data_IF_414722144282
#
_entry.id   IF_414722144282
#
_cell.length_a   1.000
_cell.length_b   1.000
_cell.length_c   1.000
_cell.angle_alpha   90.00
_cell.angle_beta   90.00
_cell.angle_gamma   90.00
#
_symmetry.space_group_name_H-M   'P 1'
#
loop_
_entity.id
_entity.type
_entity.pdbx_description
1 polymer ?
#
# COMPACT_ATOMS: atom_id res chain seq x y z
N UNK A 1 20.10 -14.68 -33.26
CA UNK A 1 19.77 -15.14 -31.75
C UNK A 1 18.47 -14.61 -31.23
N UNK A 2 17.33 -14.80 -31.23
CA UNK A 2 16.78 -14.29 -30.44
C UNK A 2 16.76 -13.51 -29.46
N UNK A 3 16.27 -12.08 -29.33
CA UNK A 3 15.53 -11.63 -28.20
C UNK A 3 14.97 -12.75 -27.31
N UNK A 4 15.78 -13.11 -25.92
CA UNK A 4 14.83 -13.60 -24.78
C UNK A 4 13.85 -12.91 -24.37
N UNK A 5 12.45 -13.16 -24.83
CA UNK A 5 11.69 -12.31 -24.24
C UNK A 5 11.30 -11.97 -22.74
N UNK A 6 11.91 -10.49 -21.91
CA UNK A 6 12.15 -10.68 -20.73
C UNK A 6 10.91 -10.92 -20.33
N UNK A 7 10.76 -12.14 -19.10
CA UNK A 7 9.79 -11.68 -18.21
C UNK A 7 9.11 -10.89 -17.92
N UNK A 8 7.66 -11.02 -17.31
CA UNK A 8 7.38 -10.17 -16.70
C UNK A 8 7.33 -9.70 -15.11
N UNK A 9 8.54 -9.13 -14.39
CA UNK A 9 8.59 -8.62 -13.16
C UNK A 9 7.57 -9.40 -12.11
N UNK A 10 7.71 -9.87 -11.48
CA UNK A 10 6.96 -9.96 -10.23
C UNK A 10 7.54 -8.67 -9.16
N UNK A 11 6.01 -7.64 -9.13
CA UNK A 11 6.20 -6.72 -8.32
C UNK A 11 5.48 -7.02 -6.71
N UNK A 12 6.52 -7.08 -5.98
CA UNK A 12 6.29 -6.90 -4.49
C UNK A 12 5.15 -5.79 -3.82
N UNK A 13 4.62 -6.39 -2.62
CA UNK A 13 3.68 -5.47 -1.60
C UNK A 13 2.34 -5.37 -2.36
N UNK A 14 1.99 -6.18 -3.02
CA UNK A 14 0.43 -5.99 -3.78
C UNK A 14 0.72 -4.81 -4.84
N UNK A 15 1.63 -4.08 -5.29
CA UNK A 15 1.45 -2.95 -6.55
C UNK A 15 1.35 -3.37 -7.64
N UNK A 16 0.91 -3.04 -8.24
CA UNK A 16 0.45 -3.40 -9.87
C UNK A 16 1.02 -2.43 -10.93
N UNK A 17 1.39 -3.49 -12.22
CA UNK A 17 1.99 -2.91 -13.24
C UNK A 17 0.61 -1.69 -14.24
N UNK A 18 0.85 -0.63 -13.90
CA UNK A 18 -0.22 0.36 -14.51
C UNK A 18 0.22 0.73 -15.91
N UNK A 19 1.48 1.00 -16.56
CA UNK A 19 1.95 1.09 -17.53
C UNK A 19 3.27 0.29 -18.20
N UNK A 20 3.27 -1.02 -18.42
CA UNK A 20 4.14 -1.92 -19.35
C UNK A 20 4.63 -1.28 -19.90
N UNK A 21 4.85 -0.08 -20.45
CA UNK A 21 5.66 0.71 -21.08
C UNK A 21 4.83 2.16 -21.78
N UNK A 22 5.61 3.33 -21.31
CA UNK A 22 4.81 4.70 -21.37
C UNK A 22 6.08 5.51 -22.17
N UNK A 23 5.60 6.95 -22.51
CA UNK A 23 6.18 7.66 -22.86
C UNK A 23 6.77 8.52 -21.44
N UNK A 24 8.32 8.89 -21.29
CA UNK A 24 8.36 9.78 -20.42
C UNK A 24 9.68 10.51 -21.02
N UNK A 25 8.94 11.65 -21.37
CA UNK A 25 9.84 12.62 -22.80
C UNK A 25 9.88 14.22 -21.61
N UNK A 26 11.00 15.00 -21.91
CA UNK A 26 10.88 16.15 -21.25
C UNK A 26 10.59 16.52 -20.13
N UNK A 27 9.25 16.80 -20.02
CA UNK A 27 9.05 17.22 -18.10
C UNK A 27 8.65 16.20 -16.91
N UNK A 28 8.68 14.62 -17.65
CA UNK A 28 8.53 13.51 -16.96
C UNK A 28 6.88 13.40 -16.63
N UNK A 29 6.43 12.36 -16.59
CA UNK A 29 5.01 11.74 -16.98
C UNK A 29 4.59 11.59 -15.11
N UNK A 30 5.74 11.10 -14.13
CA UNK A 30 5.50 10.64 -12.89
C UNK A 30 5.40 12.32 -12.03
N UNK A 31 4.32 12.03 -11.27
CA UNK A 31 3.99 14.05 -10.52
C UNK A 31 4.93 13.74 -9.38
N UNK A 32 5.77 14.85 -9.26
CA UNK A 32 6.72 15.04 -7.87
C UNK A 32 7.84 14.37 -8.03
N UNK A 33 8.46 13.99 -9.26
CA UNK A 33 9.33 12.62 -9.60
C UNK A 33 10.63 13.03 -8.88
N UNK A 34 11.07 11.93 -8.36
CA UNK A 34 12.22 11.77 -7.50
C UNK A 34 13.31 10.64 -8.17
N UNK A 35 14.17 11.22 -9.12
CA UNK A 35 15.02 9.95 -9.53
C UNK A 35 15.97 9.52 -8.90
N UNK A 36 16.21 8.68 -8.64
CA UNK A 36 17.93 7.83 -8.38
C UNK A 36 18.59 7.07 -9.00
N UNK A 37 19.36 7.22 -9.33
CA UNK A 37 20.02 5.84 -10.38
C UNK A 37 20.61 5.08 -9.23
N UNK A 38 20.45 3.28 -9.78
CA UNK A 38 20.70 2.37 -8.97
C UNK A 38 22.14 1.53 -9.34
N UNK A 39 22.81 0.85 -9.25
CA UNK A 39 23.36 0.42 -9.72
C UNK A 39 22.58 -1.26 -9.57
N UNK A 40 21.27 -1.16 -8.54
CA UNK A 40 21.41 -2.90 -8.76
C UNK A 40 19.57 -2.81 -9.08
N UNK A 41 19.18 -2.05 -9.77
CA UNK A 41 17.65 -1.40 -9.88
C UNK A 41 16.75 -2.56 -10.27
N UNK A 42 16.10 -2.42 -9.86
CA UNK A 42 15.14 -4.03 -10.63
C UNK A 42 13.41 -3.41 -10.21
N UNK A 43 12.55 -3.84 -11.55
CA UNK A 43 11.17 -3.38 -10.86
C UNK A 43 11.07 -3.57 -9.34
N UNK A 44 11.23 -4.74 -8.74
CA UNK A 44 10.98 -4.71 -7.23
C UNK A 44 11.43 -4.30 -6.22
N UNK A 45 12.72 -3.68 -6.52
CA UNK A 45 13.84 -2.59 -5.47
C UNK A 45 13.35 -1.74 -5.82
N UNK A 46 13.11 -1.32 -7.18
CA UNK A 46 12.33 0.70 -7.21
C UNK A 46 11.12 0.10 -6.56
N UNK A 47 10.36 -0.50 -6.62
CA UNK A 47 8.79 -0.06 -6.06
C UNK A 47 9.08 -0.37 -4.98
N UNK A 48 9.56 -1.36 -3.74
CA UNK A 48 10.36 -1.32 -2.39
C UNK A 48 10.57 -0.24 -2.18
N UNK A 49 11.40 0.83 -2.62
CA UNK A 49 12.21 2.10 -2.65
C UNK A 49 11.24 3.08 -2.52
N UNK A 50 10.20 3.05 -3.16
CA UNK A 50 9.03 3.97 -3.13
C UNK A 50 8.21 3.87 -2.27
N UNK A 51 7.87 2.55 -2.13
CA UNK A 51 6.98 2.31 -0.79
C UNK A 51 7.73 2.79 0.37
N UNK A 52 8.25 2.59 0.89
CA UNK A 52 9.60 2.85 2.10
C UNK A 52 9.45 4.40 2.38
N UNK A 53 9.25 5.05 1.27
CA UNK A 53 9.36 6.62 1.14
C UNK A 53 7.65 7.33 1.35
N UNK A 54 6.44 6.43 1.25
CA UNK A 54 5.37 6.35 0.94
C UNK A 54 4.66 6.95 -0.29
N UNK A 55 5.69 6.89 -1.27
CA UNK A 55 5.39 7.11 -2.70
C UNK A 55 4.02 6.14 -3.32
N UNK A 56 3.19 6.44 -3.95
CA UNK A 56 2.21 5.77 -4.78
C UNK A 56 2.54 5.57 -5.88
N UNK A 57 3.67 5.93 -6.44
CA UNK A 57 3.82 5.47 -8.00
C UNK A 57 5.43 5.37 -8.43
N UNK A 58 6.02 4.62 -8.85
CA UNK A 58 6.97 4.04 -9.19
C UNK A 58 7.15 4.08 -10.44
N UNK A 59 8.37 4.03 -10.98
CA UNK A 59 8.61 3.83 -12.47
C UNK A 59 10.41 3.49 -12.36
N UNK A 60 10.55 2.53 -13.43
CA UNK A 60 12.00 2.01 -13.59
C UNK A 60 11.84 2.90 -15.79
N UNK A 61 13.21 3.22 -15.35
CA UNK A 61 13.54 4.15 -17.30
C UNK A 61 14.72 3.90 -17.06
N UNK A 62 15.99 3.53 -18.09
CA UNK A 62 17.28 3.77 -18.21
C UNK A 62 17.97 2.82 -18.20
N UNK A 63 17.35 1.09 -17.95
CA UNK A 63 18.05 0.41 -17.32
C UNK A 63 17.89 0.26 -15.46
N UNK A 64 18.85 1.96 -15.14
CA UNK A 64 19.70 2.02 -13.71
C UNK A 64 18.27 3.21 -13.00
N UNK A 65 17.62 3.92 -13.90
CA UNK A 65 16.69 5.16 -13.34
C UNK A 65 15.29 4.58 -12.04
N UNK A 66 15.51 4.57 -11.09
CA UNK A 66 14.18 4.53 -10.36
C UNK A 66 13.71 6.15 -10.14
N UNK A 67 12.11 5.84 -10.20
CA UNK A 67 11.71 6.83 -10.19
C UNK A 67 10.60 6.37 -9.03
N UNK A 68 10.55 7.69 -8.10
CA UNK A 68 9.01 8.03 -7.13
C UNK A 68 8.43 9.33 -7.23
N UNK A 69 7.20 8.79 -6.91
CA UNK A 69 6.44 10.29 -7.01
C UNK A 69 4.84 9.60 -6.73
N UNK A 70 4.04 10.77 -6.38
CA UNK A 70 2.84 11.10 -5.83
C UNK A 70 1.41 10.56 -6.88
N UNK A 71 2.04 10.90 -7.89
CA UNK A 71 0.83 10.82 -9.19
C UNK A 71 1.41 11.04 -10.19
N UNK A 72 0.31 11.23 -11.23
CA UNK A 72 0.42 11.16 -12.64
C UNK A 72 0.28 12.88 -13.23
N UNK A 73 0.98 13.68 -13.95
CA UNK A 73 1.03 14.71 -14.50
C UNK A 73 -0.08 14.70 -15.49
N UNK A 74 -0.03 13.68 -16.34
CA UNK A 74 -1.29 13.38 -17.24
C UNK A 74 -1.71 11.88 -17.50
N UNK A 75 -2.27 11.75 -18.49
CA UNK A 75 -2.78 9.66 -18.82
C UNK A 75 -1.54 9.93 -19.78
N UNK A 76 -0.38 8.88 -19.33
CA UNK A 76 0.66 8.20 -20.16
C UNK A 76 0.19 8.06 -21.40
N UNK A 77 1.01 8.43 -22.21
CA UNK A 77 0.82 7.69 -23.81
C UNK A 77 1.69 6.47 -23.94
N UNK A 78 0.72 5.25 -24.02
CA UNK A 78 1.26 3.71 -23.76
C UNK A 78 2.38 3.75 -24.82
N UNK A 79 3.21 2.63 -24.99
CA UNK A 79 3.88 2.42 -26.22
C UNK A 79 4.41 1.03 -26.04
N UNK A 80 4.67 0.28 -27.01
CA UNK A 80 4.63 -1.42 -27.19
C UNK A 80 5.81 -1.50 -26.32
N UNK A 81 5.78 -2.82 -25.65
CA UNK A 81 6.89 -3.04 -24.36
C UNK A 81 7.97 -3.46 -24.65
N UNK A 82 8.32 -3.32 -26.46
CA UNK A 82 9.36 -3.66 -27.24
C UNK A 82 10.36 -2.27 -26.98
N UNK A 83 9.67 -1.52 -26.75
CA UNK A 83 10.55 0.08 -26.19
C UNK A 83 10.82 0.07 -25.05
N UNK A 84 10.75 -0.70 -23.97
CA UNK A 84 10.81 -0.83 -22.87
C UNK A 84 11.58 -2.09 -22.67
N UNK A 85 12.92 -2.44 -23.28
CA UNK A 85 13.39 -3.32 -23.15
C UNK A 85 15.02 -3.34 -22.64
N UNK A 86 15.59 -2.35 -22.09
CA UNK A 86 16.62 -2.03 -21.91
C UNK A 86 16.88 -3.11 -19.85
N UNK A 87 17.97 -3.59 -20.26
CA UNK A 87 18.46 -4.94 -19.07
C UNK A 87 18.26 -4.08 -17.76
N UNK A 88 17.57 -4.91 -17.03
CA UNK A 88 17.66 -3.82 -15.35
C UNK A 88 19.25 -4.06 -15.34
N UNK A 89 19.82 -3.36 -14.49
CA UNK A 89 21.42 -3.12 -13.74
C UNK A 89 21.48 -3.82 -12.79
N UNK A 90 20.04 -4.42 -12.23
CA UNK A 90 20.57 -5.36 -10.76
C UNK A 90 19.45 -7.07 -11.43
N UNK A 91 19.64 -7.01 -12.58
CA UNK A 91 18.97 -8.23 -13.23
C UNK A 91 18.71 -8.42 -14.56
N UNK A 92 19.91 -8.22 -15.36
CA UNK A 92 20.20 -8.67 -16.25
C UNK A 92 18.70 -9.34 -17.37
N UNK A 93 18.09 -10.21 -16.83
CA UNK A 93 17.22 -10.55 -17.37
C UNK A 93 15.32 -10.33 -16.97
N UNK A 94 15.22 -9.09 -16.30
CA UNK A 94 14.50 -8.17 -16.60
C UNK A 94 14.25 -6.58 -17.31
N UNK A 95 13.51 -6.33 -17.62
CA UNK A 95 13.10 -5.16 -18.30
C UNK A 95 12.88 -3.81 -17.38
N UNK A 96 14.15 -2.55 -17.14
CA UNK A 96 13.80 -1.38 -16.80
C UNK A 96 14.19 -0.09 -17.72
N UNK A 97 12.62 0.04 -18.46
CA UNK A 97 12.09 0.70 -19.34
C UNK A 97 13.63 1.11 -20.48
N UNK A 98 13.22 2.04 -20.84
CA UNK A 98 14.35 2.09 -22.39
C UNK A 98 14.47 4.01 -22.20
N UNK A 99 15.09 4.28 -23.49
CA UNK A 99 15.16 5.84 -23.53
C UNK A 99 13.96 6.79 -23.78
N UNK A 100 13.73 7.44 -23.20
CA UNK A 100 12.30 8.40 -22.65
C UNK A 100 11.24 7.58 -22.52
N UNK A 101 11.76 6.51 -22.15
CA UNK A 101 10.52 5.04 -21.84
C UNK A 101 10.22 4.26 -20.73
N UNK A 102 9.28 4.30 -19.70
CA UNK A 102 9.17 4.13 -18.24
C UNK A 102 8.18 3.11 -18.37
N UNK A 103 8.38 1.87 -17.30
CA UNK A 103 7.58 1.26 -16.59
C UNK A 103 7.14 1.35 -15.82
N UNK A 104 5.67 1.95 -15.21
CA UNK A 104 4.87 2.19 -14.00
C UNK A 104 4.43 1.22 -13.71
N UNK A 105 4.22 1.67 -12.29
CA UNK A 105 4.09 1.14 -11.05
C UNK A 105 2.96 1.55 -9.94
N UNK A 106 1.97 1.14 -9.48
CA UNK A 106 1.39 1.87 -8.64
C UNK A 106 0.70 1.32 -7.70
N UNK A 107 0.89 1.78 -6.08
CA UNK A 107 0.90 1.37 -4.56
C UNK A 107 -0.85 0.62 -4.34
N UNK A 108 -0.88 0.20 -3.62
CA UNK A 108 -2.44 0.01 -3.80
C UNK A 108 -3.22 0.47 -2.40
N UNK A 109 -2.30 1.55 -2.04
CA UNK A 109 -2.90 2.66 -1.17
C UNK A 109 -3.89 3.80 -1.68
N UNK A 110 -4.92 3.08 -0.60
CA UNK A 110 -5.90 4.35 -1.16
C UNK A 110 -5.22 5.88 -0.99
N UNK A 111 -6.11 6.67 -1.63
CA UNK A 111 -5.42 8.25 -1.53
C UNK A 111 -5.61 8.92 -0.06
N UNK A 112 -5.30 10.17 0.28
CA UNK A 112 -5.29 10.72 1.56
C UNK A 112 -6.86 11.12 1.76
N UNK A 113 -7.14 10.71 2.90
CA UNK A 113 -8.74 10.98 3.45
C UNK A 113 -8.70 10.93 5.04
N UNK A 114 -10.37 10.59 5.73
CA UNK A 114 -10.70 10.62 6.86
C UNK A 114 -10.93 9.19 6.73
N UNK A 115 -11.11 8.96 8.46
CA UNK A 115 -11.66 7.51 8.95
C UNK A 115 -12.65 8.23 9.86
N UNK A 116 -13.72 7.25 9.55
CA UNK A 116 -14.56 7.27 10.63
C UNK A 116 -15.47 5.90 11.22
N UNK A 117 -15.35 6.19 12.63
CA UNK A 117 -15.88 5.02 13.26
C UNK A 117 -17.15 4.31 13.21
N UNK A 118 -17.14 3.34 12.81
CA UNK A 118 -18.05 2.35 12.24
C UNK A 118 -18.94 1.47 14.12
N UNK A 119 -18.41 1.44 14.95
CA UNK A 119 -18.71 0.88 16.68
C UNK A 119 -18.32 -0.20 16.49
N UNK A 120 -18.48 -0.56 17.73
CA UNK A 120 -18.01 -2.13 18.29
C UNK A 120 -18.61 -2.88 17.45
N UNK A 121 -18.25 -4.44 17.35
CA UNK A 121 -18.41 -5.67 16.63
C UNK A 121 -17.92 -6.77 17.52
N UNK A 122 -18.70 -8.03 17.62
CA UNK A 122 -18.28 -9.30 18.03
C UNK A 122 -17.41 -9.69 16.98
N UNK A 123 -15.86 -9.95 17.72
CA UNK A 123 -15.24 -10.65 16.56
C UNK A 123 -14.32 -11.57 17.06
N UNK A 124 -14.69 -13.11 16.89
CA UNK A 124 -14.91 -14.22 17.47
C UNK A 124 -14.50 -15.31 16.19
N UNK A 125 -13.68 -16.08 16.55
CA UNK A 125 -13.24 -17.59 15.41
C UNK A 125 -14.91 -17.75 14.51
N UNK A 126 -15.81 -17.66 15.54
CA UNK A 126 -17.21 -18.49 15.06
C UNK A 126 -18.05 -17.07 14.51
N UNK A 127 -17.69 -15.98 14.87
CA UNK A 127 -18.85 -14.72 14.78
C UNK A 127 -17.70 -13.71 14.27
N UNK A 128 -16.70 -13.75 13.26
CA UNK A 128 -15.79 -12.67 13.26
C UNK A 128 -16.22 -11.31 12.46
N UNK A 129 -15.84 -10.05 12.87
CA UNK A 129 -16.45 -8.97 12.21
C UNK A 129 -16.10 -8.81 11.09
N UNK A 130 -14.94 -8.97 10.84
CA UNK A 130 -14.22 -9.22 8.97
C UNK A 130 -14.23 -10.25 8.35
N UNK A 131 -15.06 -9.73 7.02
CA UNK A 131 -14.80 -10.64 6.19
C UNK A 131 -13.30 -11.29 5.42
N UNK A 132 -13.04 -12.48 4.72
CA UNK A 132 -12.35 -12.66 4.13
C UNK A 132 -11.39 -12.04 2.92
N UNK A 133 -9.90 -11.50 2.72
CA UNK A 133 -9.05 -11.67 3.78
C UNK A 133 -8.89 -10.66 5.12
N UNK A 134 -8.98 -10.98 5.95
CA UNK A 134 -8.02 -10.15 7.13
C UNK A 134 -6.67 -10.47 7.48
N UNK A 135 -6.05 -8.85 7.09
CA UNK A 135 -4.91 -9.00 7.59
C UNK A 135 -4.47 -8.36 8.73
N UNK A 136 -3.67 -9.21 9.70
CA UNK A 136 -3.82 -8.95 11.04
C UNK A 136 -1.86 -8.24 11.17
N UNK A 137 -1.96 -7.24 12.04
CA UNK A 137 -0.69 -6.57 12.09
C UNK A 137 -0.43 -6.37 13.80
N UNK A 138 0.94 -6.13 13.90
CA UNK A 138 0.85 -5.77 15.17
C UNK A 138 1.97 -4.67 15.32
N UNK A 139 2.08 -3.35 16.10
CA UNK A 139 3.11 -2.29 15.87
C UNK A 139 4.03 -2.65 17.06
N UNK A 140 5.57 -2.36 16.90
CA UNK A 140 6.33 -2.27 17.62
C UNK A 140 5.84 -1.39 19.06
N UNK A 141 5.41 -0.20 18.81
CA UNK A 141 5.23 0.79 19.36
C UNK A 141 4.18 1.17 19.00
N UNK A 142 2.79 1.12 20.05
CA UNK A 142 1.54 1.14 20.20
C UNK A 142 0.96 2.58 20.57
N UNK A 143 1.82 3.98 20.99
CA UNK A 143 1.50 5.05 21.30
C UNK A 143 0.19 5.92 20.74
N UNK A 144 -0.24 5.31 19.53
CA UNK A 144 -1.39 5.99 18.71
C UNK A 144 -1.54 4.99 17.92
N UNK A 145 -1.97 3.82 18.63
CA UNK A 145 -2.44 2.21 17.99
C UNK A 145 -3.76 2.75 16.98
N UNK A 146 -4.31 3.47 17.04
CA UNK A 146 -6.10 3.85 16.27
C UNK A 146 -4.94 4.74 15.11
N UNK A 147 -4.75 5.38 14.65
CA UNK A 147 -3.57 6.16 14.39
C UNK A 147 -2.76 5.18 12.78
N UNK A 148 -2.06 4.58 13.92
CA UNK A 148 -1.03 3.26 13.24
C UNK A 148 -1.82 2.88 12.24
N UNK A 149 -3.12 1.83 13.12
CA UNK A 149 -3.55 0.81 12.51
C UNK A 149 -4.62 1.40 11.00
N UNK A 150 -5.26 2.88 11.18
CA UNK A 150 -5.76 3.31 9.79
C UNK A 150 -4.87 3.70 8.80
N UNK A 151 -3.72 4.12 9.44
CA UNK A 151 -2.73 4.49 8.18
C UNK A 151 -1.78 3.63 7.39
N UNK A 152 -1.88 2.24 8.47
CA UNK A 152 -1.41 0.77 7.71
C UNK A 152 -2.70 0.43 6.95
N UNK A 153 -3.77 0.20 7.35
CA UNK A 153 -4.50 -0.55 6.17
C UNK A 153 -4.97 0.67 5.08
N UNK A 154 -4.44 1.29 5.07
CA UNK A 154 -4.74 2.47 4.05
C UNK A 154 -3.32 2.79 3.36
N UNK A 155 -2.43 2.39 3.83
CA UNK A 155 -1.26 2.38 2.70
C UNK A 155 -1.75 1.07 1.79
N UNK A 156 -2.13 0.06 2.86
CA UNK A 156 -1.96 -1.56 1.73
C UNK A 156 -3.32 -1.76 1.40
N UNK A 157 -4.19 -0.25 1.15
CA UNK A 157 -5.08 -0.30 0.07
C UNK A 157 -6.26 -1.07 0.60
N UNK A 158 -6.60 -1.31 2.23
CA UNK A 158 -7.96 -1.90 2.68
C UNK A 158 -8.88 -0.60 3.12
N UNK A 159 -10.02 -0.88 3.06
CA UNK A 159 -10.90 0.39 3.45
C UNK A 159 -10.92 0.25 4.45
N UNK A 160 -11.33 -0.92 5.44
CA UNK A 160 -11.71 -0.75 7.07
C UNK A 160 -10.63 -1.26 7.64
N UNK A 161 -10.45 -0.75 8.37
CA UNK A 161 -9.47 -0.73 10.06
C UNK A 161 -10.12 -1.27 11.31
N UNK A 162 -9.93 -2.22 11.90
CA UNK A 162 -10.33 -2.49 13.25
C UNK A 162 -9.09 -2.81 14.63
N UNK A 163 -9.08 -2.46 15.58
CA UNK A 163 -8.23 -2.53 16.55
C UNK A 163 -9.54 -3.44 17.52
N UNK A 164 -8.33 -4.28 18.23
CA UNK A 164 -8.98 -5.28 18.82
C UNK A 164 -8.03 -5.55 20.09
N UNK A 165 -7.95 -5.69 21.18
CA UNK A 165 -7.69 -5.83 22.42
C UNK A 165 -6.35 -5.00 22.88
N UNK A 166 -6.62 -3.72 21.82
CA UNK A 166 -4.73 -2.71 22.27
C UNK A 166 -3.65 -3.33 21.21
N UNK A 167 -3.79 -4.24 20.81
CA UNK A 167 -2.70 -4.32 20.12
C UNK A 167 -2.95 -5.39 18.67
N UNK A 168 -4.22 -6.35 18.44
CA UNK A 168 -4.10 -6.57 17.35
C UNK A 168 -5.02 -5.58 16.15
N UNK A 169 -4.56 -5.21 15.15
CA UNK A 169 -4.89 -4.09 14.22
C UNK A 169 -5.02 -5.20 12.97
N UNK A 170 -6.73 -4.87 12.65
CA UNK A 170 -6.94 -5.74 11.13
C UNK A 170 -7.32 -5.03 10.26
N UNK A 171 -7.12 -5.48 8.83
CA UNK A 171 -7.41 -4.78 7.67
C UNK A 171 -8.79 -5.49 7.27
N UNK A 172 -9.06 -4.92 6.13
CA UNK A 172 -10.66 -6.10 5.67
C UNK A 172 -11.16 -5.01 4.38
N UNK A 173 -11.72 -5.36 3.25
CA UNK A 173 -12.35 -4.85 1.96
C UNK A 173 -13.64 -4.94 2.52
N UNK A 174 -14.09 -5.39 4.13
CA UNK A 174 -15.89 -4.84 4.75
C UNK A 174 -15.76 -6.18 5.85
N UNK A 175 -17.35 -5.95 6.25
CA UNK A 175 -17.57 -6.94 7.33
C UNK A 175 -17.91 -8.50 6.92
N UNK A 176 -17.86 -9.44 7.88
CA UNK A 176 -18.21 -10.49 7.62
C UNK A 176 -19.96 -10.72 7.19
N UNK A 177 -20.57 -11.64 6.69
CA UNK A 177 -21.54 -11.57 6.73
C UNK A 177 -22.05 -12.19 7.55
N UNK A 178 -23.02 -11.75 8.39
CA UNK A 178 -23.45 -11.62 9.57
C UNK A 178 -23.02 -10.60 10.32
N UNK A 179 -21.89 -9.98 10.46
CA UNK A 179 -21.25 -9.56 11.46
C UNK A 179 -22.12 -8.65 12.41
N UNK A 180 -21.62 -8.64 13.50
CA UNK A 180 -22.76 -8.22 14.88
C UNK A 180 -21.73 -7.43 15.66
N UNK A 181 -22.79 -6.15 15.56
CA UNK A 181 -22.56 -4.80 16.13
C UNK A 181 -22.91 -4.71 17.75
N UNK A 182 -22.18 -4.32 18.40
CA UNK A 182 -22.78 -4.24 19.55
C UNK A 182 -22.24 -3.02 20.47
N UNK A 183 -22.82 -2.80 22.12
CA UNK A 183 -22.82 -0.89 22.65
C UNK A 183 -21.43 -1.27 22.38
N UNK A 184 -20.88 0.05 22.01
CA UNK A 184 -19.66 0.65 22.04
C UNK A 184 -18.74 0.84 23.12
N UNK A 185 -19.45 0.34 23.82
CA UNK A 185 -19.13 0.11 25.64
C UNK A 185 -18.27 -1.34 25.71
N UNK A 186 -18.90 -1.85 25.18
CA UNK A 186 -17.83 -2.99 24.81
C UNK A 186 -16.50 -2.88 24.33
N UNK A 187 -16.51 -2.37 23.71
CA UNK A 187 -15.15 -2.10 23.01
C UNK A 187 -14.31 -0.90 24.00
N UNK A 188 -13.86 -1.63 25.38
CA UNK A 188 -13.54 -0.59 26.36
C UNK A 188 -11.68 -1.02 27.17
N UNK A 189 -11.13 -1.84 25.93
CA UNK A 189 -10.00 -1.76 26.42
C UNK A 189 -9.01 -0.69 25.93
N UNK A 190 -8.67 -0.18 26.88
CA UNK A 190 -7.87 1.46 26.66
C UNK A 190 -6.58 0.86 26.35
N UNK A 191 -6.31 1.68 24.64
CA UNK A 191 -4.55 2.44 23.93
C UNK A 191 -4.05 2.30 24.89
N UNK A 192 -2.91 1.63 24.68
CA UNK A 192 -1.36 2.30 24.87
C UNK A 192 -1.08 3.51 24.80
N UNK A 193 -1.31 4.24 25.34
CA UNK A 193 -0.97 5.97 25.43
C UNK A 193 0.33 6.67 25.87
N UNK A 194 1.07 7.65 25.44
CA UNK A 194 1.79 8.02 26.33
C UNK A 194 1.17 8.68 27.47
N UNK A 195 2.02 8.90 28.69
CA UNK A 195 1.30 9.47 30.12
C UNK A 195 0.99 10.78 29.87
N UNK A 196 -0.44 11.74 29.81
CA UNK A 196 -1.05 12.73 29.47
C UNK A 196 -2.11 12.81 28.57
N UNK A 197 -2.05 11.58 27.84
CA UNK A 197 -2.81 12.14 25.86
C UNK A 197 -3.76 11.47 26.50
N UNK A 198 -4.42 11.54 27.81
CA UNK A 198 -6.18 11.32 27.57
C UNK A 198 -6.33 9.62 27.93
N UNK A 199 -7.32 9.11 27.50
CA UNK A 199 -7.97 7.68 27.30
C UNK A 199 -8.20 7.37 25.92
N UNK A 200 -8.11 6.85 25.04
CA UNK A 200 -7.93 6.17 24.04
C UNK A 200 -9.15 4.64 24.19
N UNK A 201 -9.82 4.42 23.13
CA UNK A 201 -10.32 2.77 23.28
C UNK A 201 -9.80 2.12 22.09
N UNK A 202 -9.52 1.13 22.34
CA UNK A 202 -8.95 0.18 20.88
C UNK A 202 -9.12 -1.09 21.07
N UNK A 203 -10.68 -1.28 20.80
CA UNK A 203 -11.63 -2.75 21.03
C UNK A 203 -11.98 -3.01 22.37
N UNK A 204 -12.11 -4.33 22.37
CA UNK A 204 -11.77 -5.38 23.45
C UNK A 204 -11.63 -6.84 23.02
N UNK A 205 -11.38 -7.07 24.29
CA UNK A 205 -11.22 -9.00 24.21
C UNK A 205 -12.50 -9.28 23.27
N UNK A 206 -12.01 -9.77 22.06
CA UNK A 206 -13.20 -10.46 21.18
C UNK A 206 -14.12 -9.59 20.89
N UNK A 207 -13.74 -8.23 20.41
CA UNK A 207 -14.39 -7.04 20.44
C UNK A 207 -13.29 -5.98 19.33
N UNK A 208 -13.88 -6.18 18.34
CA UNK A 208 -13.36 -5.25 17.11
C UNK A 208 -13.97 -3.32 17.30
N UNK A 209 -13.41 -3.01 17.46
CA UNK A 209 -13.67 -1.19 17.42
C UNK A 209 -13.05 -1.24 16.08
N UNK A 210 -14.42 -1.08 15.00
CA UNK A 210 -14.30 -0.71 13.33
C UNK A 210 -14.15 0.69 12.47
N UNK A 211 -13.60 0.80 11.87
CA UNK A 211 -13.15 2.37 11.32
C UNK A 211 -13.51 2.72 9.67
N UNK A 212 -13.81 3.01 8.98
CA UNK A 212 -14.04 2.86 7.63
C UNK A 212 -13.43 4.19 6.97
N UNK A 213 -13.03 3.89 5.98
CA UNK A 213 -12.50 5.12 5.17
C UNK A 213 -13.25 5.99 4.04
N UNK A 214 -13.59 6.84 4.41
CA UNK A 214 -14.22 8.20 3.79
C UNK A 214 -13.63 9.36 2.76
N UNK A 215 -12.37 9.05 2.27
CA UNK A 215 -12.05 9.72 1.22
C UNK A 215 -12.14 11.26 1.65
#
# INVERSE_FOLDING_TARGET
MGALAFDQPDIPLNWTTVYPCAVDFGSRIIAGDITVQDPNNTPASCVERCDAQNFIYAGVEFSNECHCGTGLKSTPEARPTSECNMACTGDANLSCGGSDRIQIYKSPALPGGGWGLQGCFVDTPTSPAFGNPVVHHSFATNLEFIIQCVEFCQHIGYPFAGAENGEDCQCSFGFAAGAQGVDESECSTLCPLPPGDGQEFCGGVQRLMVYRYEG
#
